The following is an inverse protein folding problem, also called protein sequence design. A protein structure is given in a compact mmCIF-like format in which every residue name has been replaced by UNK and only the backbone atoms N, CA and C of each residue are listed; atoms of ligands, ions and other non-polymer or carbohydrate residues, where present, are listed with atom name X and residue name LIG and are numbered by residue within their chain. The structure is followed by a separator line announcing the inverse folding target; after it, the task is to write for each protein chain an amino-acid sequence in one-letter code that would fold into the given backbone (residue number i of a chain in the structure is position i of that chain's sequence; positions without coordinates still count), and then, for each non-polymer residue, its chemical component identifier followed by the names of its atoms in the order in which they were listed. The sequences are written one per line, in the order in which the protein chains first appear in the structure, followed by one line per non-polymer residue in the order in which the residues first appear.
data_IF_805594034320
#
_entry.id   IF_805594034320
#
_cell.length_a   1.000
_cell.length_b   1.000
_cell.length_c   1.000
_cell.angle_alpha   90.00
_cell.angle_beta   90.00
_cell.angle_gamma   90.00
#
_symmetry.space_group_name_H-M   'P 1'
#
loop_
_entity.id
_entity.type
_entity.pdbx_description
1 polymer ?
#
# COMPACT_ATOMS: atom_id res chain seq x y z
N UNK A 1 11.11 8.13 13.53
CA UNK A 1 11.75 7.21 12.01
C UNK A 1 12.56 8.49 11.91
N UNK A 2 13.84 7.77 10.63
CA UNK A 2 14.88 8.18 10.17
C UNK A 2 14.78 8.17 8.57
N UNK A 3 14.90 9.23 8.10
CA UNK A 3 15.22 9.00 6.76
C UNK A 3 16.55 8.32 6.26
N UNK A 4 16.10 7.82 5.04
CA UNK A 4 17.90 6.88 4.98
C UNK A 4 17.58 6.34 3.21
N UNK A 5 18.87 6.48 2.52
CA UNK A 5 19.04 6.72 1.27
C UNK A 5 18.72 4.91 1.17
N UNK A 6 18.12 5.10 -0.37
CA UNK A 6 17.50 3.51 -0.56
C UNK A 6 18.43 2.41 -1.11
N UNK A 7 19.29 3.12 -1.02
CA UNK A 7 21.10 2.61 -1.39
C UNK A 7 21.41 1.71 0.11
N UNK A 8 21.26 2.04 0.76
CA UNK A 8 21.55 1.97 2.28
C UNK A 8 20.49 0.81 2.73
N UNK A 9 19.06 0.64 2.18
CA UNK A 9 18.74 -0.41 2.57
C UNK A 9 18.51 -2.04 2.37
N UNK A 10 18.41 -2.75 3.64
CA UNK A 10 18.64 -4.05 3.23
C UNK A 10 16.92 -4.27 3.21
N UNK A 11 16.66 -4.75 2.49
CA UNK A 11 15.15 -5.01 2.16
C UNK A 11 14.46 -6.33 1.36
N UNK A 12 14.22 -7.50 1.65
CA UNK A 12 13.52 -8.55 0.90
C UNK A 12 11.96 -8.20 0.49
N UNK A 13 11.92 -7.87 -1.05
CA UNK A 13 10.71 -7.15 -1.46
C UNK A 13 9.85 -8.84 -1.73
N UNK A 14 10.22 -9.81 -1.80
CA UNK A 14 9.26 -10.96 -1.46
C UNK A 14 8.40 -11.04 -0.39
N UNK A 15 9.08 -10.90 0.50
CA UNK A 15 8.67 -10.76 2.12
C UNK A 15 7.21 -10.22 2.30
N UNK A 16 6.72 -9.28 1.69
CA UNK A 16 5.40 -8.61 1.01
C UNK A 16 4.11 -9.18 1.22
N UNK A 17 4.33 -10.50 0.29
CA UNK A 17 3.62 -11.71 0.50
C UNK A 17 3.23 -12.49 1.89
N UNK A 18 3.86 -12.24 2.59
CA UNK A 18 4.26 -13.02 3.58
C UNK A 18 4.03 -12.15 5.01
N UNK A 19 4.54 -10.95 4.87
CA UNK A 19 4.43 -10.10 6.26
C UNK A 19 3.57 -9.18 6.06
N UNK A 20 3.11 -9.19 4.53
CA UNK A 20 1.65 -7.99 3.91
C UNK A 20 2.43 -6.57 4.37
N UNK A 21 1.84 -5.41 4.25
CA UNK A 21 2.16 -4.18 4.53
C UNK A 21 0.74 -3.37 4.28
N UNK A 22 0.61 -1.67 4.83
CA UNK A 22 -0.25 -0.81 4.77
C UNK A 22 -0.03 0.17 3.61
N UNK A 23 -0.84 -0.08 2.61
CA UNK A 23 -1.18 1.11 1.73
C UNK A 23 -1.85 2.21 2.76
N UNK A 24 -1.36 3.31 2.66
CA UNK A 24 -2.00 4.43 3.17
C UNK A 24 -2.51 5.91 2.21
N UNK A 25 -3.47 6.25 1.76
CA UNK A 25 -3.56 7.52 0.99
C UNK A 25 -4.47 8.78 1.89
N UNK A 26 -4.81 9.58 1.52
CA UNK A 26 -5.45 10.92 2.08
C UNK A 26 -5.93 11.87 1.03
N UNK A 27 -6.88 12.42 1.45
CA UNK A 27 -7.55 13.40 0.83
C UNK A 27 -7.32 14.85 2.12
N UNK A 28 -7.85 15.92 1.99
CA UNK A 28 -7.75 17.44 2.86
C UNK A 28 -8.76 17.01 4.11
N UNK A 29 -9.30 15.77 3.73
CA UNK A 29 -10.50 15.50 5.04
C UNK A 29 -10.30 14.19 5.75
N UNK A 30 -9.54 13.61 5.60
CA UNK A 30 -9.60 11.85 5.33
C UNK A 30 -8.23 11.65 4.75
N UNK A 31 -8.21 10.24 6.02
CA UNK A 31 -7.38 9.12 5.22
C UNK A 31 -7.69 7.55 5.62
N UNK A 32 -7.38 7.03 4.55
CA UNK A 32 -7.76 5.80 4.81
C UNK A 32 -6.47 4.33 5.17
N UNK A 33 -6.11 3.49 5.57
CA UNK A 33 -5.00 2.23 5.17
C UNK A 33 -6.17 1.16 4.68
N UNK A 34 -5.09 0.46 3.93
CA UNK A 34 -5.32 -1.10 3.72
C UNK A 34 -4.37 -2.00 3.36
N UNK A 35 -4.78 -3.06 4.01
CA UNK A 35 -3.47 -4.55 4.01
C UNK A 35 -3.34 -5.13 2.24
N UNK A 36 -2.29 -4.96 1.83
CA UNK A 36 -1.40 -5.48 0.77
C UNK A 36 -0.91 -6.59 0.80
N UNK A 37 -0.59 -7.45 0.17
CA UNK A 37 0.50 -8.38 -0.20
C UNK A 37 0.68 -8.42 -1.65
N UNK A 38 0.16 -8.07 -2.36
CA UNK A 38 0.44 -8.11 -4.24
C UNK A 38 1.23 -6.58 -4.88
N UNK A 39 2.02 -6.72 -4.77
CA UNK A 39 3.29 -5.53 -5.34
C UNK A 39 4.69 -6.33 -5.79
N UNK A 40 5.43 -5.31 -6.10
CA UNK A 40 6.79 -5.90 -6.13
C UNK A 40 7.82 -4.04 -6.38
N UNK A 41 8.73 -4.06 -5.79
CA UNK A 41 9.82 -3.35 -5.42
C UNK A 41 10.85 -3.55 -6.82
N UNK A 42 11.38 -2.38 -7.79
CA UNK A 42 12.21 -2.56 -8.41
C UNK A 42 12.63 -0.92 -9.39
N UNK A 43 12.67 -1.00 -10.46
CA UNK A 43 13.07 0.05 -11.19
C UNK A 43 12.22 0.00 -12.68
N UNK A 44 11.82 1.55 -13.21
CA UNK A 44 11.15 1.19 -14.03
C UNK A 44 11.30 3.21 -14.31
N UNK A 45 12.02 3.63 -15.91
CA UNK A 45 12.31 4.70 -16.43
C UNK A 45 13.12 5.42 -15.73
N UNK A 46 13.97 4.69 -15.38
CA UNK A 46 15.45 5.06 -14.53
C UNK A 46 14.94 5.47 -12.97
N UNK A 47 14.38 5.05 -12.39
CA UNK A 47 13.29 5.41 -11.37
C UNK A 47 13.56 4.10 -10.53
N UNK A 48 13.80 4.54 -9.21
CA UNK A 48 13.21 3.49 -8.03
C UNK A 48 11.61 3.63 -7.73
N UNK A 49 11.33 2.41 -8.11
CA UNK A 49 9.65 2.37 -7.91
C UNK A 49 8.93 1.13 -7.21
N UNK A 50 7.34 1.02 -7.09
CA UNK A 50 7.20 -0.01 -6.85
C UNK A 50 5.73 0.06 -7.34
N UNK A 51 4.99 -1.36 -7.60
CA UNK A 51 3.66 -1.95 -8.18
C UNK A 51 2.97 -2.09 -6.90
N UNK A 52 1.87 -1.88 -6.99
CA UNK A 52 0.54 -2.79 -6.19
C UNK A 52 -0.94 -2.59 -6.56
N UNK A 53 -1.64 -3.48 -6.21
CA UNK A 53 -2.59 -4.23 -6.82
C UNK A 53 -4.06 -3.59 -6.04
N UNK A 54 -4.80 -3.12 -6.50
CA UNK A 54 -5.65 -2.67 -5.52
C UNK A 54 -7.13 -2.66 -6.22
N UNK A 55 -8.01 -3.55 -5.56
CA UNK A 55 -9.11 -3.78 -5.96
C UNK A 55 -10.07 -2.54 -6.33
N UNK A 56 -11.32 -2.72 -6.91
CA UNK A 56 -12.06 -1.62 -7.34
C UNK A 56 -13.01 -1.02 -6.14
N UNK A 57 -13.49 -2.00 -5.64
CA UNK A 57 -14.78 -1.63 -4.64
C UNK A 57 -13.54 -1.08 -3.28
N UNK A 58 -12.13 -1.54 -3.08
CA UNK A 58 -11.23 -0.98 -2.02
C UNK A 58 -11.90 0.68 -1.42
N UNK A 59 -11.98 1.09 -0.31
CA UNK A 59 -12.35 2.65 0.17
C UNK A 59 -11.00 3.16 -0.64
N UNK A 60 -9.74 2.54 -0.27
CA UNK A 60 -8.47 3.43 -0.08
C UNK A 60 -8.12 3.61 -1.31
N UNK A 61 -8.90 3.12 -2.49
CA UNK A 61 -8.55 3.12 -3.89
C UNK A 61 -9.05 5.08 -4.27
N UNK A 62 -10.49 5.20 -3.70
CA UNK A 62 -10.80 6.77 -3.56
C UNK A 62 -10.11 7.76 -3.55
N UNK A 63 -8.94 7.34 -2.31
CA UNK A 63 -8.00 8.24 -1.84
C UNK A 63 -7.09 8.23 -2.84
N UNK A 64 -6.50 7.28 -3.45
CA UNK A 64 -5.31 7.03 -4.06
C UNK A 64 -5.11 7.50 -5.37
N UNK A 65 -6.53 7.57 -6.30
CA UNK A 65 -7.43 7.92 -7.16
C UNK A 65 -7.30 10.17 -7.37
N UNK A 66 -7.31 10.26 -5.96
CA UNK A 66 -7.09 11.76 -5.49
C UNK A 66 -6.27 12.49 -5.03
N UNK A 67 -4.98 11.68 -4.80
CA UNK A 67 -4.07 11.99 -4.53
C UNK A 67 -2.64 11.35 -4.88
N UNK A 68 -1.74 12.49 -5.44
CA UNK A 68 -0.08 12.37 -6.01
C UNK A 68 0.46 11.52 -4.99
N UNK A 69 0.08 11.67 -3.65
CA UNK A 69 1.23 10.60 -2.90
C UNK A 69 0.26 9.78 -2.12
N UNK A 70 1.17 8.89 -1.44
CA UNK A 70 0.63 7.50 -0.79
C UNK A 70 1.81 6.90 0.03
N UNK A 71 1.73 5.96 0.89
CA UNK A 71 3.10 5.40 1.56
C UNK A 71 2.41 4.19 1.70
N UNK A 72 3.58 3.09 1.76
CA UNK A 72 3.45 1.64 2.01
C UNK A 72 4.76 1.50 3.11
N UNK A 73 3.81 0.78 4.74
CA UNK A 73 4.61 0.75 5.55
C UNK A 73 4.31 -0.54 5.90
N UNK A 74 5.80 -0.94 6.19
CA UNK A 74 6.20 -2.72 7.09
C UNK A 74 5.92 -2.68 8.31
N UNK A 75 5.54 -3.81 9.01
CA UNK A 75 5.81 -3.80 10.95
C UNK A 75 6.31 -4.86 10.92
N UNK A 76 6.61 -5.39 11.99
CA UNK A 76 7.02 -6.49 12.86
C UNK A 76 5.68 -7.54 13.11
N UNK A 77 6.16 -8.61 13.37
CA UNK A 77 5.35 -9.45 13.64
C UNK A 77 4.10 -9.43 14.56
N UNK A 78 4.28 -8.67 15.71
CA UNK A 78 3.02 -8.67 16.61
C UNK A 78 1.70 -7.54 16.05
N UNK A 79 1.94 -6.42 14.83
CA UNK A 79 0.97 -6.18 14.29
C UNK A 79 0.16 -6.80 13.46
N UNK A 80 0.77 -8.04 13.08
CA UNK A 80 -0.17 -8.86 11.95
C UNK A 80 -1.78 -8.93 11.89
N UNK A 81 -2.31 -8.92 13.44
CA UNK A 81 -3.68 -8.48 14.19
C UNK A 81 -4.55 -7.06 13.28
N UNK A 82 -3.66 -6.28 13.75
CA UNK A 82 -4.17 -5.01 13.08
C UNK A 82 -4.26 -5.33 11.59
N UNK A 83 -2.85 -5.88 10.98
CA UNK A 83 -2.69 -5.67 9.42
C UNK A 83 -4.31 -6.78 9.00
N UNK A 84 -4.13 -7.57 9.58
CA UNK A 84 -5.45 -8.53 9.10
C UNK A 84 -7.23 -8.10 9.71
N UNK A 85 -7.29 -7.25 10.26
CA UNK A 85 -8.51 -6.17 10.48
C UNK A 85 -8.22 -4.90 9.67
N UNK A 86 -7.72 -4.56 9.31
CA UNK A 86 -7.68 -3.27 8.14
C UNK A 86 -7.61 -4.34 7.06
N UNK A 87 -7.02 -4.97 6.50
CA UNK A 87 -7.19 -5.84 5.24
C UNK A 87 -8.97 -6.13 4.99
N UNK A 88 -9.22 -6.52 6.25
CA UNK A 88 -11.20 -7.30 6.42
C UNK A 88 -12.19 -5.82 6.36
N UNK A 89 -11.88 -5.19 7.29
CA UNK A 89 -12.60 -4.19 7.71
C UNK A 89 -12.60 -3.17 6.46
N UNK A 90 -13.61 -2.88 5.47
CA UNK A 90 -13.53 -1.61 4.74
C UNK A 90 -13.88 -0.42 5.04
N UNK A 91 -13.02 0.67 4.65
CA UNK A 91 -13.35 2.18 4.68
C UNK A 91 -14.46 2.59 4.24
N UNK A 92 -15.28 2.02 3.76
CA UNK A 92 -17.19 1.94 3.43
C UNK A 92 -17.67 1.88 4.40
N UNK A 93 -17.84 0.60 5.19
CA UNK A 93 -18.45 0.16 6.43
C UNK A 93 -17.93 0.94 7.46
N UNK A 94 -16.91 1.20 7.66
CA UNK A 94 -16.30 1.99 8.99
C UNK A 94 -15.18 3.10 8.62
N UNK A 95 -15.34 3.78 8.72
CA UNK A 95 -14.71 5.10 8.14
C UNK A 95 -13.43 5.34 9.42
N UNK A 96 -14.22 4.66 10.92
CA UNK A 96 -13.30 4.97 11.60
C UNK A 96 -12.39 4.06 12.35
N UNK A 97 -12.38 2.78 11.07
CA UNK A 97 -11.90 1.81 11.85
C UNK A 97 -9.91 1.90 12.45
N UNK A 98 -9.43 2.98 11.74
CA UNK A 98 -7.81 2.83 12.26
C UNK A 98 -7.91 3.15 13.60
N UNK A 99 -9.09 3.85 14.28
CA UNK A 99 -9.05 4.17 16.11
C UNK A 99 -9.29 2.60 16.64
N UNK A 100 -9.89 1.52 16.22
CA UNK A 100 -9.83 0.04 16.63
C UNK A 100 -8.19 -0.46 16.77
N UNK A 101 -7.59 0.17 15.98
CA UNK A 101 -6.14 -0.54 15.78
C UNK A 101 -5.25 0.42 17.03
N UNK A 102 -4.04 -0.32 17.24
CA UNK A 102 -2.95 -0.04 18.25
C UNK A 102 -2.13 1.05 17.27
N UNK A 103 -2.41 1.60 16.41
CA UNK A 103 -1.66 1.71 15.01
C UNK A 103 -1.73 3.42 15.86
N UNK A 104 -0.86 4.04 15.81
CA UNK A 104 -0.84 6.09 16.03
C UNK A 104 -0.49 6.52 14.26
N UNK A 105 -1.05 7.09 13.78
CA UNK A 105 -1.10 7.59 12.52
C UNK A 105 -0.01 9.26 12.94
N UNK A 106 0.82 9.35 11.92
CA UNK A 106 1.55 10.74 11.67
C UNK A 106 1.11 11.13 10.54
N UNK A 107 0.40 12.45 10.37
CA UNK A 107 -0.17 13.07 9.26
C UNK A 107 0.67 14.05 8.97
N UNK A 108 1.27 14.46 8.09
CA UNK A 108 2.04 15.29 6.73
C UNK A 108 1.03 15.85 5.96
N UNK A 109 1.45 16.98 5.15
CA UNK A 109 0.67 17.39 4.34
C UNK A 109 0.44 16.67 3.14
N UNK A 110 1.19 15.80 3.02
CA UNK A 110 0.41 15.00 1.28
C UNK A 110 0.35 13.53 2.13
N UNK A 111 0.92 13.17 3.10
CA UNK A 111 0.90 11.74 3.28
C UNK A 111 0.73 11.67 4.73
N UNK A 112 0.25 9.95 5.38
CA UNK A 112 0.24 9.72 6.39
C UNK A 112 1.12 8.40 6.34
N UNK A 113 1.42 8.14 7.21
CA UNK A 113 2.06 6.53 8.04
C UNK A 113 2.34 6.15 9.26
N UNK A 114 2.75 5.38 9.45
CA UNK A 114 2.46 5.03 11.66
C UNK A 114 4.13 4.75 12.18
N UNK A 115 3.34 5.30 13.37
CA UNK A 115 4.98 5.67 14.89
C UNK A 115 5.49 4.21 14.77
N UNK A 116 4.36 3.23 14.96
CA UNK A 116 4.98 1.79 14.91
C UNK A 116 5.51 1.04 13.60
N UNK A 117 5.54 1.58 12.84
CA UNK A 117 6.07 0.99 11.70
C UNK A 117 7.40 0.79 11.72
N UNK A 118 7.80 -0.55 11.47
CA UNK A 118 9.70 -0.45 10.95
C UNK A 118 10.07 0.14 9.76
N UNK A 119 9.63 0.21 8.60
CA UNK A 119 9.81 0.65 7.12
C UNK A 119 8.73 1.45 6.64
N UNK A 120 9.29 2.89 6.11
CA UNK A 120 8.21 3.64 5.30
C UNK A 120 9.02 3.57 4.12
N UNK A 121 7.73 3.24 2.82
CA UNK A 121 8.02 4.15 1.55
C UNK A 121 7.04 5.07 1.51
N UNK A 122 7.55 6.43 0.88
CA UNK A 122 7.06 7.41 0.48
C UNK A 122 7.19 7.35 -0.69
N UNK A 123 5.62 7.54 -2.06
CA UNK A 123 5.63 7.66 -3.32
C UNK A 123 5.11 8.34 -3.76
N UNK A 124 5.31 9.01 -4.69
CA UNK A 124 4.53 9.81 -5.99
C UNK A 124 4.01 8.80 -6.83
N UNK A 125 2.92 8.89 -6.99
CA UNK A 125 2.23 8.30 -7.85
C UNK A 125 2.51 8.47 -9.14
N UNK A 126 2.92 7.34 -10.21
CA UNK A 126 3.65 8.00 -11.46
C UNK A 126 2.47 6.90 -12.84
N UNK A 127 1.83 6.23 -12.71
CA UNK A 127 0.93 5.23 -13.56
C UNK A 127 -0.13 4.52 -12.87
N UNK A 128 -1.35 4.90 -13.66
CA UNK A 128 -2.42 4.03 -13.15
C UNK A 128 -2.89 3.25 -14.19
N UNK A 129 -3.20 2.03 -14.13
CA UNK A 129 -4.07 0.74 -15.16
C UNK A 129 -4.75 0.05 -14.69
N UNK A 130 -6.43 -0.49 -15.31
CA UNK A 130 -6.54 -1.55 -14.71
C UNK A 130 -6.03 -3.08 -15.54
N UNK A 131 -5.62 -4.00 -15.09
CA UNK A 131 -5.79 -5.13 -15.31
C UNK A 131 -7.00 -5.29 -16.35
N UNK A 132 -6.86 -6.41 -17.18
CA UNK A 132 -7.90 -6.56 -18.26
C UNK A 132 -8.11 -8.17 -18.38
N UNK A 133 -8.97 -8.78 -18.67
CA UNK A 133 -9.55 -10.19 -18.95
C UNK A 133 -8.87 -10.45 -20.13
N UNK A 134 -8.12 -9.76 -20.76
CA UNK A 134 -7.71 -10.16 -22.65
C UNK A 134 -6.07 -10.16 -21.71
N UNK A 135 -5.36 -9.24 -21.16
CA UNK A 135 -4.11 -9.11 -20.21
C UNK A 135 -3.55 -10.19 -19.46
N UNK A 136 -4.67 -11.41 -19.47
CA UNK A 136 -4.67 -12.33 -18.20
C UNK A 136 -4.56 -13.64 -18.90
N UNK A 137 -3.29 -13.99 -19.09
CA UNK A 137 -2.99 -15.19 -20.12
C UNK A 137 -3.13 -16.41 -19.31
N UNK A 138 -2.65 -16.65 -18.63
CA UNK A 138 -3.57 -17.48 -17.39
C UNK A 138 -5.11 -17.52 -17.22
N UNK A 139 -6.18 -18.45 -17.60
CA UNK A 139 -7.26 -18.59 -17.34
C UNK A 139 -7.16 -19.21 -15.90
N UNK A 140 -6.60 -19.44 -15.09
CA UNK A 140 -7.08 -19.81 -13.51
C UNK A 140 -7.17 -18.39 -12.80
N UNK A 141 -5.95 -17.94 -13.15
CA UNK A 141 -6.03 -16.45 -12.65
C UNK A 141 -7.31 -16.04 -12.29
N UNK A 142 -7.82 -15.97 -13.60
CA UNK A 142 -9.10 -15.20 -13.38
C UNK A 142 -10.05 -15.65 -12.92
N UNK A 143 -10.43 -17.18 -12.86
CA UNK A 143 -11.21 -18.05 -11.77
C UNK A 143 -10.86 -17.95 -10.53
N UNK A 144 -9.98 -17.64 -9.92
CA UNK A 144 -9.05 -17.98 -8.61
C UNK A 144 -9.94 -16.37 -7.95
N UNK A 145 -9.19 -15.14 -8.61
CA UNK A 145 -9.19 -14.22 -8.02
C UNK A 145 -10.25 -13.15 -8.59
N UNK A 146 -11.07 -13.29 -9.99
CA UNK A 146 -11.42 -12.31 -10.47
C UNK A 146 -12.87 -12.90 -10.79
N UNK A 147 -13.77 -13.68 -10.25
CA UNK A 147 -15.07 -13.85 -10.37
C UNK A 147 -15.72 -13.45 -10.63
N UNK A 148 -15.93 -12.23 -9.91
CA UNK A 148 -17.13 -10.97 -9.85
C UNK A 148 -15.95 -10.03 -10.73
N UNK A 149 -15.29 -10.24 -12.03
CA UNK A 149 -14.89 -9.34 -13.25
C UNK A 149 -13.98 -8.14 -12.18
N UNK A 150 -13.75 -8.10 -11.40
CA UNK A 150 -13.54 -7.12 -10.59
C UNK A 150 -11.79 -6.86 -10.57
N UNK A 151 -11.37 -6.60 -11.58
CA UNK A 151 -10.22 -6.62 -11.63
C UNK A 151 -9.05 -5.45 -11.34
N UNK A 152 -8.03 -6.01 -11.08
CA UNK A 152 -7.07 -4.96 -9.53
C UNK A 152 -6.73 -3.49 -10.60
N UNK A 153 -6.98 -2.49 -10.39
CA UNK A 153 -5.71 -1.68 -10.15
C UNK A 153 -4.43 -2.24 -10.28
N UNK A 154 -3.42 -1.45 -10.91
CA UNK A 154 -2.03 -1.46 -11.18
C UNK A 154 -1.57 -0.15 -11.02
N UNK A 155 -1.05 0.28 -9.68
CA UNK A 155 -0.68 1.33 -9.52
C UNK A 155 1.26 1.23 -8.91
N UNK A 156 1.63 2.45 -10.24
CA UNK A 156 3.12 2.57 -10.42
C UNK A 156 3.41 3.76 -9.54
N UNK A 157 4.08 3.84 -8.27
CA UNK A 157 4.76 4.49 -7.88
C UNK A 157 6.50 4.89 -7.71
N UNK A 158 7.13 6.43 -8.20
CA UNK A 158 8.08 6.09 -7.46
C UNK A 158 9.07 6.88 -5.86
N UNK A 159 9.30 5.64 -5.49
CA UNK A 159 9.81 5.78 -4.56
C UNK A 159 10.35 7.43 -4.15
N UNK A 160 10.21 8.15 -3.70
CA UNK A 160 10.38 9.68 -2.88
C UNK A 160 11.33 9.54 -2.01
N UNK A 161 10.80 9.16 -0.97
CA UNK A 161 11.39 8.87 0.44
C UNK A 161 11.68 7.19 1.41
N UNK A 162 12.97 6.60 1.95
CA UNK A 162 12.61 5.70 2.68
C UNK A 162 12.69 6.16 4.09
N UNK A 163 12.06 5.59 5.01
CA UNK A 163 11.76 5.60 6.59
C UNK A 163 12.52 4.51 7.20
N UNK A 164 13.01 4.61 8.65
CA UNK A 164 13.17 3.33 8.82
C UNK A 164 12.58 3.66 10.35
N UNK A 165 12.70 2.97 11.48
CA UNK A 165 12.27 2.89 12.77
C UNK A 165 14.13 2.97 13.33
N UNK A 166 14.16 4.14 14.15
CA UNK A 166 15.82 4.35 15.03
C UNK A 166 15.33 2.86 16.09
N UNK A 167 16.22 2.67 16.57
CA UNK A 167 16.68 1.68 17.45
C UNK A 167 16.61 2.46 19.01
#
# INVERSE_FOLDING_TARGET
MKEIKIEELTFNPFDLLKDWALVTSKNQDEFNSMTISWGGFGSLWNKYTATMYIRPQRYTKKLLDNNDYYTISFFDKEYKKELSYLGTISGNDDKNKMSNTKLTPVIEEEIVYYKEAKLVFIFKKEYVNQLTKDGIIDKKVIEQNYQNKDYSYEYIGKIEKVLIKEK
#
